data_IF_902599108027
#
_entry.id   IF_902599108027
#
_cell.length_a   1.000
_cell.length_b   1.000
_cell.length_c   1.000
_cell.angle_alpha   90.00
_cell.angle_beta   90.00
_cell.angle_gamma   90.00
#
_symmetry.space_group_name_H-M   'P 1'
#
loop_
_entity.id
_entity.type
_entity.pdbx_description
1 polymer ?
#
# COMPACT_ATOMS: atom_id res chain seq x y z
N UNK A 1 -12.62 55.84 -12.91
CA UNK A 1 -10.93 55.19 -12.59
C UNK A 1 -11.25 54.99 -10.80
N UNK A 2 -11.96 54.00 -10.63
CA UNK A 2 -12.03 53.38 -9.03
C UNK A 2 -11.14 52.16 -8.71
N UNK A 3 -9.29 53.27 -8.84
CA UNK A 3 -8.86 51.64 -7.98
C UNK A 3 -9.09 51.79 -6.62
N UNK A 4 -9.78 50.80 -5.78
CA UNK A 4 -10.42 51.17 -4.69
C UNK A 4 -8.85 51.38 -3.59
N UNK A 5 -8.71 51.49 -3.03
CA UNK A 5 -7.43 51.99 -2.12
C UNK A 5 -7.21 50.22 -0.99
N UNK A 6 -6.51 49.38 -1.90
CA UNK A 6 -6.04 48.58 -0.73
C UNK A 6 -5.65 47.12 -1.97
N UNK A 7 -6.20 47.53 -3.53
CA UNK A 7 -5.48 46.66 -4.42
C UNK A 7 -4.36 46.95 -4.76
N UNK A 8 -3.68 45.57 -3.87
CA UNK A 8 -2.13 45.40 -4.22
C UNK A 8 -1.09 44.73 -4.98
N UNK A 9 -2.41 44.33 -6.08
CA UNK A 9 -2.06 43.71 -7.13
C UNK A 9 -1.49 42.33 -7.01
N UNK A 10 -1.77 41.45 -5.34
CA UNK A 10 -1.90 40.30 -4.88
C UNK A 10 -3.00 39.59 -4.76
N UNK A 11 -3.17 38.48 -5.32
CA UNK A 11 -4.70 37.84 -4.95
C UNK A 11 -3.88 36.64 -4.34
N UNK A 12 -4.09 36.16 -3.76
CA UNK A 12 -4.23 35.02 -2.52
C UNK A 12 -4.70 33.63 -3.27
N UNK A 13 -5.43 33.50 -4.02
CA UNK A 13 -6.46 32.35 -4.99
C UNK A 13 -5.01 32.19 -5.90
N UNK A 14 -4.40 33.26 -6.38
CA UNK A 14 -3.31 32.65 -7.37
C UNK A 14 -2.00 31.88 -6.92
N UNK A 15 -1.84 31.90 -5.46
CA UNK A 15 -0.81 31.29 -4.43
C UNK A 15 -0.79 30.35 -3.88
N UNK A 16 -1.62 29.29 -3.75
CA UNK A 16 -2.03 28.21 -3.25
C UNK A 16 -1.24 27.07 -3.42
N UNK A 17 -0.67 26.35 -2.69
CA UNK A 17 0.36 25.42 -3.42
C UNK A 17 -0.44 23.94 -4.46
N UNK A 18 0.03 23.41 -4.96
CA UNK A 18 -0.82 22.80 -5.76
C UNK A 18 -0.81 21.42 -5.33
N UNK A 19 -2.52 21.37 -5.54
CA UNK A 19 -3.42 20.47 -5.24
C UNK A 19 -3.44 18.87 -6.21
N UNK A 20 -3.37 17.96 -5.26
CA UNK A 20 -3.56 16.57 -5.54
C UNK A 20 -5.10 15.90 -5.69
N UNK A 21 -5.14 15.15 -6.41
CA UNK A 21 -6.74 13.97 -6.58
C UNK A 21 -6.23 13.59 -5.42
N UNK A 22 -7.68 13.49 -4.97
CA UNK A 22 -7.85 12.42 -3.32
C UNK A 22 -8.61 11.72 -3.83
N UNK A 23 -8.59 10.18 -3.94
CA UNK A 23 -9.96 9.35 -3.37
C UNK A 23 -9.27 7.80 -2.21
N UNK A 24 -10.43 7.70 -1.97
CA UNK A 24 -10.37 6.70 -1.33
C UNK A 24 -10.99 4.82 -1.35
N UNK A 25 -10.41 4.22 -0.84
CA UNK A 25 -11.00 3.01 -1.33
C UNK A 25 -11.06 1.85 0.23
N UNK A 26 -11.96 1.62 0.66
CA UNK A 26 -11.92 0.90 1.53
C UNK A 26 -11.26 1.69 3.05
N UNK A 27 -11.36 2.97 3.33
CA UNK A 27 -10.59 3.31 4.60
C UNK A 27 -9.38 3.72 4.37
N UNK A 28 -8.43 3.37 2.91
CA UNK A 28 -7.05 3.60 2.52
C UNK A 28 -7.12 5.19 1.22
N UNK A 29 -6.13 5.58 1.96
CA UNK A 29 -6.25 7.35 1.12
C UNK A 29 -5.62 7.09 -0.02
N UNK A 30 -5.39 7.77 -1.34
CA UNK A 30 -4.80 8.03 -2.20
C UNK A 30 -4.87 9.08 -3.07
N UNK A 31 -3.72 9.82 -3.35
CA UNK A 31 -3.58 10.47 -3.79
C UNK A 31 -2.61 11.00 -5.62
N UNK A 32 -3.43 11.67 -6.48
CA UNK A 32 -2.44 11.81 -7.54
C UNK A 32 -2.29 12.86 -8.28
N UNK A 33 -1.00 13.33 -8.51
CA UNK A 33 -1.05 14.81 -9.29
C UNK A 33 -1.58 14.71 -10.64
N UNK A 34 -1.56 13.92 -11.37
CA UNK A 34 -1.86 14.19 -12.77
C UNK A 34 -3.29 14.32 -13.04
N UNK A 35 -3.66 15.05 -13.41
CA UNK A 35 -5.14 15.29 -13.81
C UNK A 35 -5.76 14.26 -14.82
N UNK A 36 -5.16 13.93 -16.29
CA UNK A 36 -4.78 13.07 -17.09
C UNK A 36 -5.67 11.85 -16.56
N UNK A 37 -4.50 10.63 -15.27
CA UNK A 37 -4.22 9.64 -14.58
C UNK A 37 -5.96 8.98 -14.74
N UNK A 38 -6.59 7.74 -15.02
CA UNK A 38 -7.25 7.20 -14.51
C UNK A 38 -7.69 7.20 -13.08
N UNK A 39 -9.32 7.23 -12.92
CA UNK A 39 -9.44 7.17 -11.21
C UNK A 39 -8.89 5.56 -10.59
N UNK A 40 -8.93 6.04 -9.63
CA UNK A 40 -8.59 5.37 -8.37
C UNK A 40 -8.88 3.62 -8.56
N UNK A 41 -9.85 3.34 -9.03
CA UNK A 41 -10.73 1.96 -9.15
C UNK A 41 -10.34 1.59 -10.30
N UNK A 42 -10.30 1.74 -11.50
CA UNK A 42 -10.02 2.13 -12.94
C UNK A 42 -8.41 1.40 -12.78
N UNK A 43 -7.46 2.03 -11.59
CA UNK A 43 -6.01 2.04 -11.53
C UNK A 43 -5.65 0.47 -10.81
N UNK A 44 -6.47 0.20 -9.88
CA UNK A 44 -6.60 -0.63 -9.15
C UNK A 44 -7.17 -1.83 -9.88
N UNK A 45 -7.89 -1.69 -11.35
CA UNK A 45 -7.79 -2.66 -11.91
C UNK A 45 -8.19 -4.25 -11.60
N UNK A 46 -8.36 -5.59 -11.82
CA UNK A 46 -8.80 -6.50 -11.10
C UNK A 46 -8.44 -7.07 -9.94
N UNK A 47 -7.13 -5.84 -9.35
CA UNK A 47 -6.65 -6.29 -7.80
C UNK A 47 -7.55 -6.43 -6.91
N UNK A 48 -8.98 -5.32 -6.93
CA UNK A 48 -9.42 -4.96 -5.65
C UNK A 48 -9.96 -6.15 -5.18
N UNK A 49 -10.10 -7.29 -5.39
CA UNK A 49 -10.93 -8.87 -4.64
C UNK A 49 -10.11 -9.33 -3.53
N UNK A 50 -8.84 -8.89 -4.02
CA UNK A 50 -7.18 -9.35 -3.10
C UNK A 50 -7.06 -8.05 -1.88
N UNK A 51 -7.20 -7.01 -2.41
CA UNK A 51 -7.64 -6.23 -1.30
C UNK A 51 -8.94 -6.08 -0.41
N UNK A 52 -10.03 -6.72 -0.95
CA UNK A 52 -10.83 -6.86 0.09
C UNK A 52 -10.65 -7.86 0.90
N UNK A 53 -10.09 -8.87 1.48
CA UNK A 53 -9.38 -9.89 1.95
C UNK A 53 -9.16 -9.63 2.75
N UNK A 54 -8.39 -8.06 3.02
CA UNK A 54 -8.21 -7.54 4.62
C UNK A 54 -9.23 -6.18 4.62
N UNK A 55 -9.71 -5.47 3.88
CA UNK A 55 -10.03 -4.43 3.59
C UNK A 55 -12.21 -4.46 4.05
N UNK A 56 -12.41 -5.28 3.93
CA UNK A 56 -14.01 -5.51 3.33
C UNK A 56 -14.21 -6.65 4.15
N UNK A 57 -14.04 -7.27 5.23
CA UNK A 57 -14.37 -8.40 6.16
C UNK A 57 -15.44 -8.09 7.17
N UNK A 58 -16.36 -7.32 6.77
CA UNK A 58 -17.61 -6.66 7.93
C UNK A 58 -17.51 -5.35 7.14
N UNK A 59 -18.98 -5.17 7.64
CA UNK A 59 -19.99 -3.23 7.58
C UNK A 59 -18.98 -2.18 7.94
N UNK A 60 -18.32 -3.00 9.32
CA UNK A 60 -18.15 -2.23 10.16
C UNK A 60 -16.63 -1.00 9.72
N UNK A 61 -15.99 -1.83 8.27
CA UNK A 61 -15.02 -1.39 7.50
C UNK A 61 -13.69 -1.85 8.71
N UNK A 62 -12.37 -1.25 8.78
CA UNK A 62 -11.20 -1.21 9.12
C UNK A 62 -10.92 -0.12 10.09
N UNK A 63 -9.90 0.07 10.80
CA UNK A 63 -9.58 0.92 11.45
C UNK A 63 -8.28 1.00 11.93
N UNK A 64 -7.41 2.13 12.26
CA UNK A 64 -6.29 2.09 12.17
C UNK A 64 -5.76 2.28 13.64
N UNK A 65 -4.84 1.59 14.56
CA UNK A 65 -3.87 1.21 15.85
C UNK A 65 -3.19 2.47 15.29
N UNK A 66 -3.14 3.24 16.72
CA UNK A 66 -2.40 4.53 16.77
C UNK A 66 -1.27 4.66 16.87
N UNK A 67 -0.40 5.07 16.01
CA UNK A 67 0.85 5.65 16.00
C UNK A 67 1.65 4.70 14.95
N UNK A 68 2.37 5.53 13.83
CA UNK A 68 2.97 5.26 12.76
C UNK A 68 4.91 5.35 13.01
N UNK A 69 5.16 4.06 12.89
CA UNK A 69 6.75 3.54 12.61
C UNK A 69 7.30 4.07 11.30
N UNK A 70 8.27 4.52 11.60
CA UNK A 70 9.29 5.12 10.79
C UNK A 70 10.37 5.05 10.59
N UNK A 71 11.55 4.70 9.73
CA UNK A 71 12.64 3.86 9.77
C UNK A 71 13.37 4.33 8.12
N UNK A 72 14.63 4.37 8.14
CA UNK A 72 15.43 4.50 6.40
C UNK A 72 16.27 3.19 6.26
N UNK A 73 16.15 2.79 5.33
CA UNK A 73 16.19 1.24 4.78
C UNK A 73 17.50 1.93 3.26
N UNK A 74 18.75 1.80 3.41
CA UNK A 74 19.95 2.11 1.73
C UNK A 74 19.56 1.11 1.14
N UNK A 75 18.04 0.79 0.84
CA UNK A 75 18.17 -0.02 -0.55
C UNK A 75 17.16 0.55 -1.74
N UNK A 76 16.81 -0.02 -3.13
CA UNK A 76 15.85 0.69 -3.66
C UNK A 76 14.44 0.60 -3.57
N UNK A 77 13.71 0.87 -3.70
CA UNK A 77 12.34 0.97 -3.14
C UNK A 77 11.73 -0.39 -3.81
N UNK A 78 12.01 -0.55 -5.09
CA UNK A 78 11.26 -1.64 -6.02
C UNK A 78 11.62 -2.91 -5.20
N UNK A 79 12.97 -3.46 -4.40
CA UNK A 79 13.19 -4.66 -3.82
C UNK A 79 11.83 -4.65 -2.72
N UNK A 80 11.84 -3.64 -2.23
CA UNK A 80 10.28 -4.10 -1.03
C UNK A 80 9.16 -4.26 -1.81
N UNK A 81 9.16 -3.63 -2.94
CA UNK A 81 8.00 -3.26 -3.37
C UNK A 81 7.33 -4.79 -4.43
N UNK A 82 8.74 -4.85 -4.93
CA UNK A 82 8.47 -6.75 -6.27
C UNK A 82 8.59 -7.64 -4.94
N UNK A 83 8.98 -7.90 -3.04
CA UNK A 83 8.89 -8.54 -2.97
C UNK A 83 7.87 -8.83 -1.97
N UNK A 84 6.52 -7.73 -1.81
CA UNK A 84 5.42 -7.67 -0.88
C UNK A 84 4.85 -8.39 -2.68
N UNK A 85 4.98 -7.76 -3.67
CA UNK A 85 4.36 -8.17 -4.42
C UNK A 85 4.20 -9.39 -5.03
N UNK A 86 5.53 -9.94 -5.31
CA UNK A 86 5.43 -11.35 -5.47
C UNK A 86 6.21 -12.56 -5.20
N UNK A 87 7.10 -12.35 -4.02
CA UNK A 87 8.07 -13.12 -3.64
C UNK A 87 7.54 -14.32 -2.27
N UNK A 88 6.95 -14.75 -2.40
CA UNK A 88 6.65 -15.70 -1.43
C UNK A 88 7.55 -16.76 -1.02
N UNK A 89 8.28 -16.74 -2.01
CA UNK A 89 10.10 -17.90 -1.90
C UNK A 89 10.72 -17.69 -1.49
N UNK A 90 11.11 -15.75 -1.00
CA UNK A 90 12.00 -15.86 0.32
C UNK A 90 11.68 -17.00 1.57
N UNK A 91 10.10 -16.39 1.85
CA UNK A 91 9.64 -16.76 2.86
C UNK A 91 9.80 -18.56 2.93
N UNK A 92 8.83 -19.03 2.29
CA UNK A 92 9.31 -20.58 2.03
C UNK A 92 10.74 -21.42 1.87
N UNK A 93 11.69 -20.28 1.72
CA UNK A 93 13.00 -20.46 2.24
C UNK A 93 13.94 -20.13 3.45
N UNK A 94 14.81 -19.04 3.20
CA UNK A 94 15.87 -19.13 4.57
C UNK A 94 15.51 -17.98 4.81
N UNK A 95 14.69 -17.13 4.32
CA UNK A 95 14.75 -15.58 4.73
C UNK A 95 13.96 -15.54 6.15
N UNK A 96 12.96 -16.23 6.99
CA UNK A 96 12.71 -16.04 8.05
C UNK A 96 13.05 -17.38 9.26
N UNK A 97 13.62 -18.34 8.43
CA UNK A 97 13.88 -19.30 9.18
C UNK A 97 13.71 -18.96 11.10
N UNK A 98 14.71 -18.15 11.08
CA UNK A 98 15.01 -17.78 12.43
C UNK A 98 13.91 -16.95 12.99
N UNK A 99 13.15 -16.01 12.51
CA UNK A 99 11.55 -15.77 12.50
C UNK A 99 10.76 -16.52 13.04
N UNK A 100 10.15 -17.62 12.19
CA UNK A 100 9.76 -19.05 12.63
C UNK A 100 9.77 -19.48 13.89
N UNK A 101 11.34 -19.76 13.90
CA UNK A 101 11.93 -20.43 15.10
C UNK A 101 11.29 -19.61 16.67
N UNK A 102 11.16 -17.95 16.76
CA UNK A 102 10.92 -17.25 17.21
C UNK A 102 9.34 -17.39 17.65
N UNK A 103 8.46 -17.57 16.86
CA UNK A 103 7.29 -17.78 17.04
C UNK A 103 6.10 -19.17 17.56
N UNK A 104 7.52 -20.41 17.41
CA UNK A 104 6.85 -21.16 17.92
C UNK A 104 6.89 -21.26 19.62
N UNK A 105 5.89 -22.55 19.98
CA UNK A 105 6.00 -22.58 21.44
C UNK A 105 7.86 -22.85 22.11
N UNK A 106 8.15 -22.73 23.02
CA UNK A 106 9.90 -23.39 23.38
C UNK A 106 9.75 -25.31 23.21
N UNK A 107 8.83 -25.42 22.97
CA UNK A 107 9.05 -27.13 22.81
C UNK A 107 9.27 -27.72 21.72
N UNK A 108 9.16 -27.03 20.60
CA UNK A 108 8.97 -27.25 19.23
C UNK A 108 10.30 -26.53 18.51
N UNK A 109 10.69 -27.06 17.53
CA UNK A 109 11.86 -26.70 16.63
C UNK A 109 11.49 -27.19 14.96
N UNK A 110 12.35 -26.35 14.23
CA UNK A 110 11.48 -25.94 13.08
C UNK A 110 11.71 -27.39 12.33
N UNK A 111 12.16 -28.46 12.61
CA UNK A 111 12.11 -29.94 12.14
C UNK A 111 10.76 -30.60 12.21
N UNK A 112 9.78 -29.91 12.85
CA UNK A 112 8.74 -30.10 13.73
C UNK A 112 7.58 -29.01 12.53
N UNK A 113 8.08 -28.29 11.72
CA UNK A 113 7.05 -27.48 10.96
C UNK A 113 7.09 -27.46 9.61
N UNK A 114 5.77 -28.01 8.77
CA UNK A 114 5.97 -28.33 7.31
C UNK A 114 5.52 -27.37 6.90
N UNK A 115 6.16 -26.35 5.93
CA UNK A 115 6.05 -25.39 5.01
C UNK A 115 5.01 -26.08 4.03
N UNK A 116 3.70 -24.56 4.05
CA UNK A 116 2.66 -25.29 2.64
C UNK A 116 3.08 -25.09 1.48
N UNK A 117 2.80 -26.61 0.47
CA UNK A 117 3.62 -26.03 -0.58
C UNK A 117 2.87 -25.71 -1.78
N UNK A 118 1.23 -26.14 -1.33
CA UNK A 118 0.04 -24.98 -2.30
C UNK A 118 -0.49 -24.17 -2.18
N UNK A 119 -0.44 -22.99 -3.19
CA UNK A 119 -0.51 -21.72 -3.57
C UNK A 119 -0.86 -21.21 -4.45
N UNK A 120 -1.11 -20.25 -4.93
CA UNK A 120 -1.04 -19.59 -6.17
C UNK A 120 -0.61 -17.93 -6.19
N UNK A 121 -0.21 -17.46 -6.87
CA UNK A 121 -0.14 -16.08 -7.19
C UNK A 121 -0.99 -15.56 -8.37
N UNK A 122 -1.87 -14.08 -7.91
CA UNK A 122 -1.92 -12.97 -8.79
C UNK A 122 -1.33 -12.26 -9.33
N UNK A 123 -1.41 -11.70 -10.39
CA UNK A 123 -0.78 -10.50 -11.26
C UNK A 123 -2.23 -10.05 -12.11
N UNK A 124 -2.09 -8.74 -11.40
CA UNK A 124 -3.33 -7.74 -12.16
C UNK A 124 -3.32 -7.75 -13.41
N UNK A 125 -4.37 -7.70 -13.92
CA UNK A 125 -4.77 -7.94 -15.75
C UNK A 125 -3.59 -6.34 -15.94
N UNK A 126 -3.42 -5.02 -15.31
CA UNK A 126 -3.17 -4.10 -16.16
C UNK A 126 -2.23 -3.46 -14.43
N UNK A 127 -1.20 -2.86 -14.44
CA UNK A 127 -1.02 -1.86 -13.46
C UNK A 127 0.12 -2.28 -12.39
N UNK A 128 0.71 -3.76 -12.88
CA UNK A 128 1.66 -4.34 -12.29
C UNK A 128 1.42 -4.46 -10.85
N UNK A 129 0.20 -4.88 -10.23
CA UNK A 129 -0.30 -5.38 -9.17
C UNK A 129 0.07 -6.63 -9.11
N UNK A 130 0.36 -7.13 -7.50
CA UNK A 130 0.29 -8.62 -7.28
C UNK A 130 -0.21 -8.85 -6.31
N UNK A 131 -0.73 -10.26 -5.87
CA UNK A 131 -0.67 -11.13 -4.78
C UNK A 131 -0.33 -12.60 -4.35
N UNK A 132 0.46 -12.65 -3.81
CA UNK A 132 0.92 -14.57 -3.38
C UNK A 132 1.52 -14.81 -2.61
#
# INVERSE_FOLDING_TARGET
YDQKEGDCGFDKADWGPLQARVDTYKGLISANWDAQAPDLKTYLSDAMPYMDVMLDRTEAGTTVVGGMQKWVIPCNWKFAAEQFCSDMYRAGTMSHVSGVLASLPPEMDPTQVQLPKTGNQFRAAWGGHGSG
#
